data_IF_057832265475
#
_entry.id   IF_057832265475
#
_cell.length_a   1.000
_cell.length_b   1.000
_cell.length_c   1.000
_cell.angle_alpha   90.00
_cell.angle_beta   90.00
_cell.angle_gamma   90.00
#
_symmetry.space_group_name_H-M   'P 1'
#
loop_
_entity.id
_entity.type
_entity.pdbx_description
1 polymer ?
#
# COMPACT_ATOMS: atom_id res chain seq x y z
N UNK A 1 1.92 -11.93 -1.13
CA UNK A 1 2.24 -12.53 -0.36
C UNK A 1 1.63 -14.00 -0.72
N UNK A 2 2.75 -14.83 -0.93
CA UNK A 2 2.35 -16.79 -1.00
C UNK A 2 3.43 -17.27 -0.47
N UNK A 3 3.26 -18.46 -0.70
CA UNK A 3 4.44 -19.47 0.18
C UNK A 3 4.94 -20.16 -1.32
N UNK A 4 6.07 -20.12 -1.52
CA UNK A 4 6.71 -20.46 -0.47
C UNK A 4 7.94 -19.41 0.11
N UNK A 5 7.41 -17.93 -0.33
CA UNK A 5 8.51 -17.12 -0.16
C UNK A 5 8.18 -16.30 0.76
N UNK A 6 6.65 -15.48 0.54
CA UNK A 6 6.63 -14.88 1.65
C UNK A 6 5.32 -15.10 2.01
N UNK A 7 5.00 -16.61 3.08
CA UNK A 7 3.35 -16.68 3.32
C UNK A 7 3.45 -16.19 5.36
N UNK A 8 2.29 -16.18 5.90
CA UNK A 8 1.87 -15.04 7.30
C UNK A 8 2.92 -15.47 8.11
N UNK A 9 3.76 -16.80 8.32
CA UNK A 9 4.36 -16.97 9.44
C UNK A 9 5.56 -16.17 9.13
N UNK A 10 6.16 -15.90 7.77
CA UNK A 10 7.43 -14.92 7.36
C UNK A 10 6.59 -13.92 7.79
N UNK A 11 5.61 -12.80 6.85
CA UNK A 11 4.89 -11.59 7.65
C UNK A 11 5.30 -11.36 8.72
N UNK A 12 4.42 -12.46 9.66
CA UNK A 12 4.46 -12.35 11.59
C UNK A 12 5.98 -11.40 11.86
N UNK A 13 6.64 -12.20 11.13
CA UNK A 13 8.36 -12.41 11.89
C UNK A 13 8.90 -10.75 11.69
N UNK A 14 8.20 -10.68 9.82
CA UNK A 14 8.61 -9.21 9.75
C UNK A 14 7.89 -8.01 10.54
N UNK A 15 6.88 -8.11 10.73
CA UNK A 15 5.93 -7.29 11.29
C UNK A 15 6.52 -6.67 12.67
N UNK A 16 7.00 -8.15 13.69
CA UNK A 16 7.69 -7.74 15.02
C UNK A 16 9.05 -7.40 14.81
N UNK A 17 9.83 -7.55 14.09
CA UNK A 17 10.92 -7.11 13.87
C UNK A 17 11.29 -5.71 13.41
N UNK A 18 10.29 -5.01 12.47
CA UNK A 18 9.88 -3.92 12.20
C UNK A 18 9.36 -2.80 13.47
N UNK A 19 8.33 -3.27 14.25
CA UNK A 19 7.86 -2.61 15.88
C UNK A 19 8.97 -2.99 16.20
N UNK A 20 10.57 -3.56 16.26
CA UNK A 20 11.50 -3.38 17.17
C UNK A 20 12.55 -2.81 16.79
N UNK A 21 11.75 -2.31 15.47
CA UNK A 21 13.28 -1.02 15.68
C UNK A 21 12.84 0.24 16.26
N UNK A 22 11.81 0.56 16.23
CA UNK A 22 11.21 1.58 16.99
C UNK A 22 10.66 2.81 16.60
N UNK A 23 10.45 2.65 14.56
CA UNK A 23 10.38 3.38 13.91
C UNK A 23 9.12 4.62 14.21
N UNK A 24 9.43 6.26 14.03
CA UNK A 24 8.25 7.09 13.82
C UNK A 24 7.44 6.89 13.11
N UNK A 25 7.35 6.41 11.67
CA UNK A 25 6.55 5.96 10.79
C UNK A 25 6.67 4.99 9.93
N UNK A 26 5.83 4.03 9.36
CA UNK A 26 6.08 2.57 8.50
C UNK A 26 4.88 3.33 7.50
N UNK A 27 5.76 2.30 6.45
CA UNK A 27 5.13 2.76 5.08
C UNK A 27 4.71 1.46 4.42
N UNK A 28 3.92 1.10 3.83
CA UNK A 28 3.50 0.27 3.28
C UNK A 28 3.62 -0.02 1.88
N UNK A 29 4.43 -0.22 1.09
CA UNK A 29 4.63 0.19 -0.82
C UNK A 29 4.30 -1.08 -1.76
N UNK A 30 2.92 -1.69 -1.40
CA UNK A 30 2.26 -2.06 -2.33
C UNK A 30 2.29 -3.58 -2.62
N UNK A 31 2.02 -4.31 -3.57
CA UNK A 31 1.90 -5.42 -3.62
C UNK A 31 1.94 -6.58 -3.50
N UNK A 32 0.84 -6.81 -2.59
CA UNK A 32 0.44 -7.60 -1.03
C UNK A 32 0.01 -8.82 -1.56
N UNK A 33 -0.38 -9.27 -3.19
CA UNK A 33 -1.09 -10.05 -3.60
C UNK A 33 0.26 -10.75 -4.46
N UNK A 34 0.40 -12.27 -4.51
CA UNK A 34 1.27 -12.74 -4.93
C UNK A 34 0.77 -12.93 -6.43
N UNK A 35 1.86 -12.51 -7.42
CA UNK A 35 1.76 -12.56 -9.01
C UNK A 35 3.14 -13.34 -9.58
N UNK A 36 3.45 -14.39 -8.69
CA UNK A 36 4.64 -15.04 -9.16
C UNK A 36 4.41 -16.21 -9.79
N UNK A 37 5.55 -16.70 -10.37
CA UNK A 37 4.82 -18.17 -11.41
C UNK A 37 4.95 -19.32 -10.78
N UNK A 38 5.83 -19.56 -8.98
CA UNK A 38 5.28 -20.39 -8.74
C UNK A 38 5.03 -19.95 -6.97
N UNK A 39 3.48 -20.49 -6.95
CA UNK A 39 2.83 -19.61 -5.72
C UNK A 39 2.39 -21.63 -5.03
N UNK A 40 2.99 -22.06 -3.68
CA UNK A 40 2.28 -22.96 -3.55
C UNK A 40 1.18 -23.19 -3.13
N UNK A 41 0.68 -21.63 -2.07
CA UNK A 41 -0.07 -21.30 -1.49
C UNK A 41 -0.36 -19.91 -2.06
N UNK A 42 -1.12 -19.28 -2.19
CA UNK A 42 -1.71 -17.97 -1.92
C UNK A 42 -2.51 -17.65 -0.47
N UNK A 43 -2.13 -16.31 0.11
CA UNK A 43 -2.46 -16.04 0.88
C UNK A 43 -3.66 -15.14 0.88
N UNK A 44 -4.46 -15.00 1.55
CA UNK A 44 -5.70 -14.03 0.71
C UNK A 44 -4.86 -12.62 1.91
N UNK A 45 -5.59 -11.44 0.50
CA UNK A 45 -5.55 -9.95 1.05
C UNK A 45 -5.56 -9.83 2.58
N UNK A 46 -7.60 -10.00 2.79
CA UNK A 46 -7.53 -9.86 4.01
C UNK A 46 -6.57 -10.28 5.14
N UNK A 47 -6.54 -11.68 4.73
CA UNK A 47 -5.26 -12.46 5.88
C UNK A 47 -3.49 -11.54 5.88
N UNK A 48 -2.93 -11.15 5.14
CA UNK A 48 -2.06 -10.41 5.03
C UNK A 48 -2.08 -8.48 5.69
N UNK A 49 -3.11 -8.31 5.08
CA UNK A 49 -3.91 -7.39 5.91
C UNK A 49 -3.78 -6.96 7.41
N UNK A 50 -4.70 -8.47 8.01
CA UNK A 50 -4.85 -8.72 9.21
C UNK A 50 -3.22 -8.45 10.32
N UNK A 51 -2.20 -9.17 9.34
CA UNK A 51 -1.03 -9.63 10.02
C UNK A 51 -0.15 -7.77 10.11
N UNK A 52 -0.42 -7.37 8.81
CA UNK A 52 0.09 -5.82 8.56
C UNK A 52 -0.65 -4.80 9.65
N UNK A 53 -1.54 -5.51 10.10
CA UNK A 53 -2.25 -4.21 11.18
C UNK A 53 -2.14 -4.21 12.28
N UNK A 54 -0.73 -5.10 12.47
CA UNK A 54 -0.07 -5.14 14.15
C UNK A 54 1.14 -4.25 14.16
N UNK A 55 1.39 -3.40 13.00
CA UNK A 55 2.27 -2.59 12.73
C UNK A 55 2.01 -1.63 13.73
N UNK A 56 3.14 -0.92 14.16
CA UNK A 56 2.93 0.65 15.12
C UNK A 56 3.55 1.14 14.91
N UNK A 57 3.45 2.77 15.08
CA UNK A 57 4.27 3.42 14.65
C UNK A 57 3.85 4.70 15.30
N UNK A 58 4.27 5.78 16.28
CA UNK A 58 3.42 7.04 16.58
C UNK A 58 3.36 7.78 16.21
N UNK A 59 3.72 8.16 14.33
CA UNK A 59 2.97 9.47 13.63
C UNK A 59 2.15 8.33 12.92
N UNK A 60 1.86 7.37 12.77
CA UNK A 60 1.01 6.31 12.10
C UNK A 60 1.67 5.23 10.79
N UNK A 61 0.92 4.74 10.29
CA UNK A 61 1.08 3.14 9.29
C UNK A 61 0.20 3.89 8.42
N UNK A 62 1.00 4.14 7.00
CA UNK A 62 0.27 4.18 5.66
C UNK A 62 0.92 3.21 4.98
N UNK A 63 0.32 3.33 3.36
CA UNK A 63 0.26 2.83 2.24
C UNK A 63 -0.19 3.25 1.15
N UNK A 64 0.70 2.60 -0.02
CA UNK A 64 0.01 2.72 -1.35
C UNK A 64 -0.15 1.71 -2.18
N UNK A 65 -0.99 1.54 -3.24
CA UNK A 65 -1.34 0.35 -3.31
C UNK A 65 0.02 0.15 -5.07
N UNK A 66 0.20 -1.05 -5.13
CA UNK A 66 0.85 -1.61 -6.38
C UNK A 66 0.15 -2.38 -7.27
N UNK A 67 1.10 -2.16 -8.81
CA UNK A 67 0.09 -2.94 -9.86
C UNK A 67 -0.78 -3.87 -9.55
N UNK A 68 -0.22 -4.88 -8.61
CA UNK A 68 -0.70 -6.03 -7.96
C UNK A 68 -1.73 -6.13 -7.43
N UNK A 69 -1.90 -4.74 -6.30
CA UNK A 69 -3.05 -5.22 -5.69
C UNK A 69 -4.38 -4.59 -6.48
N UNK A 70 -3.99 -4.07 -7.71
CA UNK A 70 -5.17 -3.64 -9.07
C UNK A 70 -5.35 -5.08 -9.92
N UNK A 71 -4.54 -5.28 -9.90
CA UNK A 71 -4.57 -6.70 -11.10
C UNK A 71 -4.93 -8.21 -10.25
N UNK A 72 -5.06 -8.47 -9.10
CA UNK A 72 -5.69 -8.85 -8.66
C UNK A 72 -7.14 -9.03 -8.24
N UNK A 73 -7.89 -7.88 -8.26
CA UNK A 73 -9.27 -7.73 -8.38
C UNK A 73 -9.91 -7.53 -9.63
N UNK A 74 -9.94 -8.98 -10.18
CA UNK A 74 -11.53 -8.49 -11.45
C UNK A 74 -12.31 -7.64 -11.69
N UNK A 75 -13.29 -7.26 -10.09
CA UNK A 75 -14.46 -6.40 -10.53
C UNK A 75 -13.69 -4.76 -10.63
N UNK A 76 -12.68 -4.65 -10.01
CA UNK A 76 -11.84 -3.59 -10.26
C UNK A 76 -11.42 -3.16 -12.14
N UNK A 77 -10.60 -4.12 -12.27
CA UNK A 77 -10.88 -4.38 -13.66
C UNK A 77 -11.80 -4.01 -14.27
N UNK A 78 -12.57 -4.32 -14.21
CA UNK A 78 -13.85 -4.42 -15.15
C UNK A 78 -14.60 -2.66 -14.89
N UNK A 79 -14.42 -2.82 -13.27
CA UNK A 79 -15.37 -1.27 -13.06
C UNK A 79 -14.68 0.18 -13.25
N UNK A 80 -13.09 -0.31 -13.89
CA UNK A 80 -12.03 0.67 -14.27
C UNK A 80 -11.86 1.51 -12.72
N UNK A 81 -12.41 1.48 -11.83
CA UNK A 81 -12.25 2.07 -10.88
C UNK A 81 -11.98 1.47 -9.19
N UNK A 82 -11.08 2.16 -8.14
CA UNK A 82 -11.21 2.16 -6.77
C UNK A 82 -12.65 2.02 -5.97
N UNK A 83 -12.05 1.62 -4.75
CA UNK A 83 -11.14 0.82 -4.27
C UNK A 83 -11.13 -0.36 -4.54
N UNK A 84 -9.89 -0.54 -4.36
CA UNK A 84 -9.08 -2.02 -4.57
C UNK A 84 -9.81 -3.43 -3.58
N UNK A 85 -9.73 -4.44 -3.21
CA UNK A 85 -9.96 -5.57 -2.47
C UNK A 85 -8.32 -5.12 -1.21
N UNK A 86 -7.31 -5.56 -1.68
CA UNK A 86 -6.49 -4.75 -1.05
C UNK A 86 -6.47 -3.60 0.04
N UNK A 87 -7.23 -2.46 -0.78
CA UNK A 87 -6.94 -1.03 -0.08
C UNK A 87 -8.37 -1.64 0.96
N UNK A 88 -9.26 -1.52 0.88
CA UNK A 88 -10.99 -2.28 1.94
C UNK A 88 -9.75 -2.83 2.82
N UNK A 89 -9.08 -3.94 2.57
CA UNK A 89 -8.50 -4.84 3.58
C UNK A 89 -7.56 -3.99 4.08
N UNK A 90 -6.85 -3.30 4.12
CA UNK A 90 -5.71 -2.38 4.59
C UNK A 90 -6.35 -1.33 5.57
N UNK A 91 -7.75 -0.48 4.87
CA UNK A 91 -8.13 0.34 6.00
C UNK A 91 -9.10 -0.31 7.21
N UNK A 92 -9.66 -1.19 6.41
CA UNK A 92 -10.09 -1.97 8.00
C UNK A 92 -9.05 -2.55 8.95
N UNK A 93 -8.01 -2.20 8.28
CA UNK A 93 -7.02 -3.18 9.82
C UNK A 93 -6.06 -1.15 10.51
N UNK A 94 -6.82 -0.43 10.15
CA UNK A 94 -6.66 1.23 10.60
C UNK A 94 -4.91 1.19 9.94
N UNK A 95 -4.88 0.71 8.85
CA UNK A 95 -3.42 1.14 7.78
C UNK A 95 -4.10 2.72 6.40
N UNK A 96 -3.90 3.38 6.62
CA UNK A 96 -4.75 4.67 5.86
C UNK A 96 -3.53 4.28 4.43
N UNK A 97 -4.01 4.07 3.76
CA UNK A 97 -4.24 4.21 2.18
C UNK A 97 -3.80 5.42 1.50
N UNK A 98 -2.81 5.97 1.08
CA UNK A 98 -2.56 7.41 0.24
C UNK A 98 -2.58 6.94 -1.36
N UNK A 99 -4.12 7.55 -2.03
CA UNK A 99 -3.59 7.22 -3.73
C UNK A 99 -3.90 8.67 -3.60
N UNK A 100 -2.91 9.36 -4.71
CA UNK A 100 -3.23 10.83 -5.15
C UNK A 100 -3.35 11.48 -3.90
N UNK A 101 -2.91 11.37 -2.51
CA UNK A 101 -2.98 11.97 -1.28
C UNK A 101 -1.98 12.63 -0.48
N UNK A 102 -1.63 13.78 -0.61
CA UNK A 102 -0.58 14.09 0.57
C UNK A 102 -1.40 14.94 1.93
N UNK A 103 -0.30 14.69 2.99
CA UNK A 103 -0.87 14.70 4.29
C UNK A 103 0.44 15.32 4.81
N UNK A 104 0.02 16.44 5.87
CA UNK A 104 1.41 16.62 7.01
C UNK A 104 1.49 15.97 8.15
N UNK A 105 2.77 15.50 8.27
CA UNK A 105 2.83 14.68 9.45
C UNK A 105 3.88 16.02 10.29
N UNK A 106 3.15 16.15 11.48
CA UNK A 106 4.05 16.49 12.76
C UNK A 106 4.88 16.04 13.35
N UNK A 107 5.75 16.35 13.97
CA UNK A 107 6.85 15.40 14.56
C UNK A 107 7.65 16.16 15.42
N UNK A 108 8.73 15.80 16.14
CA UNK A 108 9.24 16.55 17.13
C UNK A 108 10.95 17.42 16.52
N UNK A 109 10.80 16.92 15.47
CA UNK A 109 11.51 17.04 14.71
C UNK A 109 11.56 18.60 13.68
N UNK A 110 10.01 18.82 13.41
CA UNK A 110 9.52 19.46 12.41
C UNK A 110 8.34 18.94 11.79
N UNK A 111 7.70 19.54 10.91
CA UNK A 111 6.62 19.22 10.14
C UNK A 111 7.61 18.48 8.80
N UNK A 112 6.75 17.52 8.14
CA UNK A 112 6.59 16.54 6.63
C UNK A 112 5.89 16.31 6.46
N UNK A 113 5.82 16.41 4.41
CA UNK A 113 4.96 15.90 3.60
C UNK A 113 4.84 14.60 3.32
N UNK A 114 4.22 13.59 3.59
CA UNK A 114 3.62 12.55 2.90
C UNK A 114 2.81 12.15 1.79
N UNK A 115 3.12 12.12 0.96
CA UNK A 115 2.71 11.98 -1.02
C UNK A 115 2.51 10.90 -0.97
N UNK A 116 1.11 10.31 -1.36
CA UNK A 116 1.41 8.41 -2.05
C UNK A 116 1.05 8.82 -3.28
N UNK A 117 0.81 8.36 -4.50
CA UNK A 117 0.71 8.42 -5.29
C UNK A 117 -0.05 6.98 -5.93
N UNK A 118 -1.12 7.17 -6.83
CA UNK A 118 -1.27 5.75 -7.44
C UNK A 118 -0.37 5.37 -8.59
N UNK A 119 -0.87 3.96 -8.47
CA UNK A 119 0.12 3.05 -9.23
C UNK A 119 -0.18 3.56 -10.95
N UNK A 120 1.09 3.34 -11.72
CA UNK A 120 1.01 4.15 -13.03
C UNK A 120 0.34 2.65 -14.07
N UNK A 121 0.41 1.71 -13.50
CA UNK A 121 -0.05 0.26 -14.33
C UNK A 121 -1.36 -0.14 -14.09
N UNK A 122 -2.36 0.30 -12.98
CA UNK A 122 -3.52 -0.11 -12.72
C UNK A 122 -4.50 -0.93 -13.05
N UNK A 123 -4.97 -0.65 -14.36
CA UNK A 123 -5.47 -0.95 -15.45
C UNK A 123 -5.33 -1.85 -17.05
N UNK A 124 -4.98 -2.94 -16.96
CA UNK A 124 -4.99 -4.00 -17.70
C UNK A 124 -5.88 -3.52 -19.50
N UNK A 125 -4.77 -2.94 -20.02
CA UNK A 125 -5.85 -2.60 -21.53
C UNK A 125 -5.80 -3.99 -22.25
N UNK A 126 -5.09 -4.95 -22.13
CA UNK A 126 -4.37 -6.10 -23.15
C UNK A 126 -3.45 -5.40 -23.86
N UNK A 127 -2.89 -6.90 -24.82
CA UNK A 127 -1.58 -6.60 -25.71
C UNK A 127 -0.61 -5.77 -24.99
N UNK A 128 -0.01 -5.73 -23.82
CA UNK A 128 0.67 -5.16 -22.43
C UNK A 128 0.87 -3.78 -22.15
N UNK A 129 -0.81 -3.29 -22.66
CA UNK A 129 -0.70 -1.80 -22.55
C UNK A 129 -1.43 -1.93 -21.46
N UNK A 130 -1.02 -0.57 -19.98
CA UNK A 130 -1.33 -0.86 -19.49
C UNK A 130 -1.92 1.21 -19.12
N UNK A 131 -2.96 1.35 -18.38
CA UNK A 131 -3.43 2.97 -17.78
C UNK A 131 -3.45 2.64 -16.03
N UNK A 132 -2.79 4.08 -15.78
CA UNK A 132 -2.30 4.45 -14.29
C UNK A 132 -3.83 4.72 -13.62
N UNK A 133 -3.70 4.89 -12.80
CA UNK A 133 -4.06 5.85 -11.68
C UNK A 133 -4.00 7.12 -10.80
N UNK A 134 -2.30 6.79 -11.09
CA UNK A 134 -1.23 8.52 -11.28
C UNK A 134 -2.04 9.22 -11.09
N UNK A 135 -2.26 10.27 -10.53
CA UNK A 135 -2.12 12.04 -10.92
C UNK A 135 -1.14 12.97 -9.91
N UNK A 136 0.11 12.95 -10.16
CA UNK A 136 1.13 13.68 -9.49
C UNK A 136 0.42 15.30 -9.57
N UNK A 137 -0.31 15.93 -10.39
CA UNK A 137 -0.71 17.43 -10.26
C UNK A 137 -1.34 17.22 -9.21
N UNK A 138 -2.32 16.14 -8.67
CA UNK A 138 -3.24 16.39 -8.12
C UNK A 138 -2.78 16.37 -6.58
N UNK A 139 -1.68 15.03 -6.33
CA UNK A 139 -0.93 15.09 -5.48
C UNK A 139 -0.10 15.90 -4.73
N UNK A 140 0.81 17.06 -5.86
CA UNK A 140 1.32 17.68 -5.32
C UNK A 140 0.80 19.41 -5.18
N UNK A 141 -0.56 19.16 -5.75
CA UNK A 141 -1.36 20.81 -5.35
C UNK A 141 -1.72 20.84 -4.02
N UNK A 142 -1.66 19.85 -2.81
CA UNK A 142 -2.29 19.07 -2.08
C UNK A 142 -1.02 19.68 -1.04
N UNK A 143 0.16 20.12 -1.34
CA UNK A 143 1.18 20.61 -0.78
C UNK A 143 1.36 22.10 -0.67
N UNK A 144 0.88 22.71 0.38
CA UNK A 144 0.46 23.88 0.95
C UNK A 144 1.65 25.05 1.37
N UNK A 145 3.08 24.32 1.85
CA UNK A 145 4.35 25.16 2.56
C UNK A 145 5.23 24.30 1.95
N UNK A 146 6.58 25.11 2.08
CA UNK A 146 7.75 24.58 2.02
C UNK A 146 8.82 23.48 3.47
N UNK A 147 7.31 23.14 4.17
CA UNK A 147 7.66 21.86 4.85
C UNK A 147 8.47 20.29 3.56
N UNK A 148 9.67 20.01 3.99
CA UNK A 148 10.19 18.32 3.25
C UNK A 148 9.29 17.77 2.93
N UNK A 149 9.40 17.07 1.46
CA UNK A 149 8.46 16.29 0.92
C UNK A 149 9.06 14.94 0.47
#
# INVERSE_FOLDING_TARGET
MGEPYVGLARLRGLVRRTNALGADISVILGDLTAGHRFVTQTVAVERTAEELGALSAPLGVFAVLGNHDWWDDPAAQERRKGPVLGQRALEANNISVLENQAIKLEHEAGAFWLAGLGDQLAFRLGNGRFQGVDDLPATLVQILDDSPV
#
